data_IF_881769781147
#
_entry.id   IF_881769781147
#
_cell.length_a   1.000
_cell.length_b   1.000
_cell.length_c   1.000
_cell.angle_alpha   90.00
_cell.angle_beta   90.00
_cell.angle_gamma   90.00
#
_symmetry.space_group_name_H-M   'P 1'
#
loop_
_entity.id
_entity.type
_entity.pdbx_description
1 polymer ?
#
# COMPACT_ATOMS: atom_id res chain seq x y z
N UNK A 1 -23.64 3.90 29.97
CA UNK A 1 -21.68 3.54 30.37
C UNK A 1 -21.02 3.04 29.27
N UNK A 2 -19.74 3.19 28.72
CA UNK A 2 -19.40 2.85 27.73
C UNK A 2 -19.50 3.01 26.35
N UNK A 3 -18.83 3.72 25.46
CA UNK A 3 -18.75 3.93 24.51
C UNK A 3 -17.46 3.22 23.47
N UNK A 4 -17.14 3.22 22.44
CA UNK A 4 -16.02 2.32 22.00
C UNK A 4 -15.76 0.85 21.16
N UNK A 5 -16.56 0.62 19.66
CA UNK A 5 -16.12 1.56 18.59
C UNK A 5 -14.52 0.83 18.15
N UNK A 6 -14.31 -0.09 19.27
CA UNK A 6 -12.90 -0.85 18.59
C UNK A 6 -12.99 -1.30 17.79
N UNK A 7 -13.51 -0.70 16.15
CA UNK A 7 -12.98 -1.42 14.96
C UNK A 7 -11.76 -0.92 14.56
N UNK A 8 -10.14 -0.92 15.17
CA UNK A 8 -9.16 -1.06 15.00
C UNK A 8 -9.19 -1.41 13.60
N UNK A 9 -8.73 0.10 12.98
CA UNK A 9 -8.82 0.03 11.96
C UNK A 9 -7.50 -1.24 10.96
N UNK A 10 -7.81 -1.88 10.33
CA UNK A 10 -7.32 -2.57 9.26
C UNK A 10 -6.75 -1.72 8.45
N UNK A 11 -5.50 -0.82 8.64
CA UNK A 11 -5.26 -0.29 7.65
C UNK A 11 -4.77 -1.13 6.22
N UNK A 12 -5.16 -0.99 5.44
CA UNK A 12 -5.30 -1.61 4.09
C UNK A 12 -3.93 -0.99 3.68
N UNK A 13 -3.29 -2.43 4.35
CA UNK A 13 -1.67 -2.39 4.14
C UNK A 13 -1.38 -3.53 2.69
N UNK A 14 -2.61 -3.42 1.74
CA UNK A 14 -2.72 -4.29 0.71
C UNK A 14 -2.28 -3.54 -0.40
N UNK A 15 -1.79 -4.16 -1.45
CA UNK A 15 -1.45 -3.36 -3.00
C UNK A 15 -2.98 -2.74 -3.60
N UNK A 16 -3.22 -1.69 -3.82
CA UNK A 16 -4.08 -1.32 -4.44
C UNK A 16 -4.82 -1.94 -5.83
N UNK A 17 -3.93 -2.29 -6.28
CA UNK A 17 -4.24 -3.29 -7.58
C UNK A 17 -4.65 -4.30 -7.43
N UNK A 18 -4.50 -4.96 -6.18
CA UNK A 18 -5.31 -6.40 -6.67
C UNK A 18 -5.99 -7.02 -4.79
N UNK A 19 -5.48 -5.94 -4.38
CA UNK A 19 -5.79 -6.25 -2.79
C UNK A 19 -4.78 -7.29 -1.44
N UNK A 20 -3.40 -7.93 -2.95
CA UNK A 20 -2.45 -8.59 -1.84
C UNK A 20 -1.72 -7.88 -1.00
N UNK A 21 -1.48 -8.85 0.34
CA UNK A 21 -0.24 -8.32 0.77
C UNK A 21 0.84 -7.48 0.44
N UNK A 22 1.28 -6.58 0.46
CA UNK A 22 2.81 -6.09 0.67
C UNK A 22 3.77 -7.28 0.96
N UNK A 23 5.38 -7.70 0.07
CA UNK A 23 5.97 -8.05 0.57
C UNK A 23 7.30 -7.76 0.42
N UNK A 24 8.38 -7.30 1.04
CA UNK A 24 9.46 -6.86 1.35
C UNK A 24 10.70 -7.70 0.91
N UNK A 25 11.49 -7.56 -0.78
CA UNK A 25 12.54 -8.46 -0.90
C UNK A 25 13.40 -7.99 -0.10
N UNK A 26 13.92 -6.73 0.67
CA UNK A 26 14.91 -6.35 0.98
C UNK A 26 15.93 -6.37 0.32
N UNK A 27 15.85 -6.11 -1.25
CA UNK A 27 16.70 -5.60 -2.16
C UNK A 27 15.81 -4.15 -3.22
N UNK A 28 16.43 -3.17 -2.98
CA UNK A 28 15.10 -2.05 -3.49
C UNK A 28 16.01 -2.16 -4.83
N UNK A 29 14.66 -2.26 -6.22
CA UNK A 29 15.38 -2.18 -7.60
C UNK A 29 14.02 -1.12 -7.96
N UNK A 30 14.59 -0.84 -9.04
CA UNK A 30 13.98 0.34 -10.04
C UNK A 30 12.59 -0.27 -10.54
N UNK A 31 11.67 -0.06 -9.85
CA UNK A 31 9.71 -0.36 -10.23
C UNK A 31 9.31 0.97 -10.70
N UNK A 32 7.93 0.03 -11.63
CA UNK A 32 7.43 1.36 -11.86
C UNK A 32 6.13 1.43 -11.36
N UNK A 33 5.49 2.40 -11.32
CA UNK A 33 4.20 2.09 -10.31
C UNK A 33 3.31 1.86 -11.50
N UNK A 34 2.06 0.59 -10.74
CA UNK A 34 1.00 0.54 -11.76
C UNK A 34 -0.14 1.43 -11.97
N UNK A 35 -0.22 2.38 -11.20
CA UNK A 35 -1.23 3.04 -10.90
C UNK A 35 -0.51 4.59 -11.63
N UNK A 36 0.21 5.27 -11.10
CA UNK A 36 1.09 6.48 -11.89
C UNK A 36 2.02 6.18 -13.12
N UNK A 37 2.39 5.23 -12.88
CA UNK A 37 3.67 5.08 -14.56
C UNK A 37 5.16 5.84 -13.68
N UNK A 38 5.19 6.20 -12.84
CA UNK A 38 6.72 6.74 -12.06
C UNK A 38 7.38 5.47 -11.96
N UNK A 39 8.66 5.54 -12.23
CA UNK A 39 9.93 4.95 -11.64
C UNK A 39 10.35 5.12 -10.72
N UNK A 40 10.40 4.12 -9.34
CA UNK A 40 10.84 4.48 -8.08
C UNK A 40 12.32 3.09 -7.66
N UNK A 41 12.55 3.45 -7.08
CA UNK A 41 13.74 2.20 -6.49
C UNK A 41 12.51 1.86 -5.37
N UNK A 42 12.22 0.58 -5.24
CA UNK A 42 11.57 -0.06 -3.93
C UNK A 42 11.68 -1.68 -3.99
N UNK A 43 11.31 -2.26 -2.59
CA UNK A 43 11.69 -3.27 -2.68
C UNK A 43 10.73 -3.91 -1.71
N UNK A 44 9.41 -3.02 -2.27
CA UNK A 44 8.09 -3.38 -1.50
C UNK A 44 7.00 -3.82 -2.92
N UNK A 45 6.83 -4.81 -2.90
CA UNK A 45 5.82 -5.50 -3.68
C UNK A 45 4.95 -6.27 -3.25
N UNK A 46 3.80 -6.20 -3.97
CA UNK A 46 2.83 -7.11 -3.56
C UNK A 46 2.82 -8.79 -3.88
N UNK A 47 2.40 -10.06 -3.34
CA UNK A 47 2.80 -11.08 -3.61
C UNK A 47 2.72 -11.36 -4.75
N UNK A 48 1.42 -10.89 -5.44
CA UNK A 48 1.28 -10.57 -7.27
C UNK A 48 2.47 -9.98 -8.01
N UNK A 49 3.37 -9.74 -7.68
CA UNK A 49 4.55 -8.66 -8.66
C UNK A 49 4.01 -7.05 -8.74
N UNK A 50 3.08 -6.69 -8.18
CA UNK A 50 2.48 -4.99 -8.40
C UNK A 50 3.25 -4.57 -7.39
N UNK A 51 3.86 -2.99 -7.72
CA UNK A 51 4.26 -1.97 -6.91
C UNK A 51 3.78 -0.96 -7.66
N UNK A 52 3.20 0.26 -6.26
CA UNK A 52 2.62 1.57 -6.59
C UNK A 52 3.69 2.17 -5.28
N UNK A 53 3.50 3.25 -5.62
CA UNK A 53 4.17 4.37 -4.95
C UNK A 53 3.81 4.61 -3.86
N UNK A 54 4.46 5.69 -2.74
CA UNK A 54 3.79 5.81 -1.80
C UNK A 54 2.97 7.28 -1.95
N UNK A 55 3.47 7.96 -2.87
CA UNK A 55 2.35 9.28 -3.48
C UNK A 55 0.90 8.36 -3.59
N UNK A 56 0.66 7.47 -4.46
CA UNK A 56 -0.77 6.31 -5.13
C UNK A 56 -1.22 5.66 -3.17
N UNK A 57 0.00 5.24 -2.53
CA UNK A 57 -0.48 4.64 -1.38
C UNK A 57 -0.79 5.84 -0.22
N UNK A 58 -0.76 6.44 -0.25
CA UNK A 58 -1.04 7.71 0.83
C UNK A 58 -2.28 8.18 0.33
N UNK A 59 -2.57 8.35 -0.68
CA UNK A 59 -3.95 8.44 -1.22
C UNK A 59 -4.51 8.21 -0.95
N UNK A 60 -5.29 6.75 -0.40
CA UNK A 60 -5.74 5.75 -0.21
C UNK A 60 -6.46 5.68 1.00
N UNK A 61 -5.83 6.46 2.08
CA UNK A 61 -5.99 7.17 3.40
C UNK A 61 -6.94 7.96 3.54
N UNK A 62 -7.93 8.52 3.51
CA UNK A 62 -8.94 9.30 3.61
C UNK A 62 -9.31 9.51 5.59
N UNK A 63 -8.35 9.71 6.05
CA UNK A 63 -8.37 9.73 7.17
C UNK A 63 -9.56 10.99 7.89
N UNK A 64 -10.42 10.34 8.62
CA UNK A 64 -11.41 11.32 8.51
C UNK A 64 -12.70 12.61 7.81
N UNK A 65 -13.98 11.37 7.51
CA UNK A 65 -15.01 12.30 7.33
C UNK A 65 -16.25 11.51 7.60
#
# INVERSE_FOLDING_TARGET
MAQDDCRCGEHAAGCLVCGAPVLYEGVSRERTCALCGKTADSDAVCAAGHFVCDECHAEAAPDYL
#
